data_IF_468101488794
#
_entry.id   IF_468101488794
#
_cell.length_a   1.000
_cell.length_b   1.000
_cell.length_c   1.000
_cell.angle_alpha   90.00
_cell.angle_beta   90.00
_cell.angle_gamma   90.00
#
_symmetry.space_group_name_H-M   'P 1'
#
loop_
_entity.id
_entity.type
_entity.pdbx_description
1 polymer ?
#
# COMPACT_ATOMS: atom_id res chain seq x y z
N UNK A 1 17.19 -30.60 15.83
CA UNK A 1 18.03 -30.98 16.61
C UNK A 1 19.12 -31.62 15.44
N UNK A 2 20.28 -30.74 15.28
CA UNK A 2 21.13 -30.43 15.75
C UNK A 2 21.56 -29.31 14.67
N UNK A 3 22.40 -28.07 15.57
CA UNK A 3 23.01 -26.74 14.93
C UNK A 3 23.43 -26.64 13.35
N UNK A 4 22.90 -26.20 12.34
CA UNK A 4 24.06 -24.92 11.63
C UNK A 4 24.60 -23.86 12.47
N UNK A 5 25.38 -24.23 12.76
CA UNK A 5 26.55 -23.40 13.54
C UNK A 5 26.42 -22.26 12.70
N UNK A 6 26.35 -21.01 13.67
CA UNK A 6 26.67 -19.44 13.32
C UNK A 6 28.38 -19.01 12.86
N UNK A 7 28.55 -19.28 12.07
CA UNK A 7 30.23 -18.78 11.37
C UNK A 7 29.71 -17.37 12.00
N UNK A 8 30.76 -16.70 12.98
CA UNK A 8 30.96 -15.51 13.63
C UNK A 8 31.70 -14.94 12.72
N UNK A 9 32.08 -14.28 11.62
CA UNK A 9 32.85 -13.62 10.84
C UNK A 9 33.42 -12.43 11.42
N UNK A 10 34.52 -12.15 12.17
CA UNK A 10 35.01 -11.02 13.14
C UNK A 10 34.87 -9.87 12.37
N UNK A 11 34.20 -8.86 13.32
CA UNK A 11 34.34 -7.60 12.69
C UNK A 11 35.69 -7.10 12.19
N UNK A 12 36.42 -6.73 11.90
CA UNK A 12 37.15 -5.84 11.53
C UNK A 12 36.99 -3.89 11.92
N UNK A 13 37.09 -3.65 12.95
CA UNK A 13 36.78 -2.56 13.25
C UNK A 13 37.42 -1.38 12.17
N UNK A 14 37.05 -0.86 11.45
CA UNK A 14 37.60 -0.18 10.23
C UNK A 14 37.67 1.39 11.69
N UNK A 15 38.37 2.26 11.44
CA UNK A 15 38.95 3.46 12.18
C UNK A 15 37.69 4.69 12.74
N UNK A 16 36.47 4.29 11.23
CA UNK A 16 35.41 5.77 10.89
C UNK A 16 34.41 5.20 11.35
N UNK A 17 34.02 3.97 11.65
CA UNK A 17 32.53 4.09 12.23
C UNK A 17 31.45 4.05 11.15
N UNK A 18 31.67 3.70 10.17
CA UNK A 18 30.88 3.45 8.50
C UNK A 18 30.56 1.96 8.58
N UNK A 19 29.69 1.15 8.47
CA UNK A 19 29.54 -0.03 8.07
C UNK A 19 28.51 0.07 7.37
N UNK A 20 29.01 -0.35 5.85
CA UNK A 20 28.00 -0.36 4.60
C UNK A 20 27.52 -2.05 4.62
N UNK A 21 26.20 -1.99 4.99
CA UNK A 21 25.59 -3.43 4.59
C UNK A 21 24.79 -3.37 3.53
N UNK A 22 25.74 -3.93 2.22
CA UNK A 22 25.26 -4.14 1.19
C UNK A 22 24.11 -5.68 0.86
N UNK A 23 22.85 -5.02 1.18
CA UNK A 23 21.43 -6.16 1.41
C UNK A 23 21.05 -6.22 -0.04
N UNK A 24 21.74 -6.88 -0.93
CA UNK A 24 20.78 -6.78 -2.35
C UNK A 24 19.48 -7.57 -2.00
N UNK A 25 18.23 -7.34 -2.79
CA UNK A 25 16.80 -7.63 -2.49
C UNK A 25 16.53 -7.14 -4.19
N UNK A 26 16.32 -8.23 -5.29
CA UNK A 26 15.89 -7.84 -6.34
C UNK A 26 14.72 -7.18 -6.70
N UNK A 27 14.64 -6.48 -7.69
CA UNK A 27 13.51 -6.30 -8.55
C UNK A 27 11.84 -5.26 -7.97
N UNK A 28 12.59 -3.92 -8.91
CA UNK A 28 11.57 -3.21 -9.06
C UNK A 28 10.16 -2.33 -7.86
N UNK A 29 10.49 -1.12 -8.27
CA UNK A 29 9.14 -0.38 -7.60
C UNK A 29 10.00 0.66 -6.37
N UNK A 30 10.96 1.86 -6.92
CA UNK A 30 10.66 3.04 -5.95
C UNK A 30 10.05 3.26 -4.54
N UNK A 31 10.57 1.92 -3.31
CA UNK A 31 10.47 2.96 -1.83
C UNK A 31 10.89 3.90 -2.01
N UNK A 32 10.27 4.95 -2.23
CA UNK A 32 10.02 5.83 -1.20
C UNK A 32 9.62 5.39 -0.16
N UNK A 33 10.86 5.45 0.73
CA UNK A 33 11.30 5.32 2.33
C UNK A 33 11.47 6.73 2.47
N UNK A 34 10.65 7.83 2.18
CA UNK A 34 11.05 9.09 2.95
C UNK A 34 10.84 8.68 4.51
N UNK A 35 12.20 8.55 4.98
CA UNK A 35 12.56 8.64 6.14
C UNK A 35 12.54 10.45 6.53
N UNK A 36 11.43 10.75 7.36
CA UNK A 36 11.84 12.29 7.71
C UNK A 36 12.81 12.40 8.91
N UNK A 37 14.01 12.72 8.81
CA UNK A 37 14.53 13.30 10.29
C UNK A 37 14.43 14.57 10.00
N UNK A 38 14.04 15.35 11.30
CA UNK A 38 14.14 16.06 11.42
C UNK A 38 12.06 16.86 11.60
N UNK A 39 11.89 16.81 12.86
CA UNK A 39 10.72 17.66 13.18
C UNK A 39 11.78 19.11 13.41
N UNK A 40 11.25 19.87 12.28
CA UNK A 40 11.46 21.52 12.79
C UNK A 40 10.86 22.11 13.76
N UNK A 41 11.36 22.52 14.73
CA UNK A 41 10.75 23.43 15.87
C UNK A 41 9.68 24.14 15.52
N UNK A 42 8.74 23.94 16.26
CA UNK A 42 7.21 24.21 16.36
C UNK A 42 7.50 26.40 15.84
N UNK A 43 7.70 26.44 14.77
CA UNK A 43 7.72 28.10 14.83
C UNK A 43 6.78 27.65 13.31
N UNK A 44 5.61 28.61 13.47
CA UNK A 44 4.61 29.24 12.39
C UNK A 44 3.36 28.46 11.85
N UNK A 45 2.26 27.97 12.77
CA UNK A 45 1.52 27.80 12.47
C UNK A 45 0.79 28.12 11.11
N UNK A 46 1.29 28.94 10.28
CA UNK A 46 1.07 29.16 8.60
C UNK A 46 1.48 28.28 7.76
N UNK A 47 3.00 27.96 8.62
CA UNK A 47 3.49 26.46 7.33
C UNK A 47 2.55 25.15 7.43
N UNK A 48 2.21 25.15 8.74
CA UNK A 48 1.25 24.00 9.07
C UNK A 48 0.08 23.85 7.99
N UNK A 49 -0.71 25.47 8.30
CA UNK A 49 -1.94 25.60 7.33
C UNK A 49 -1.62 25.33 5.50
N UNK A 50 -0.18 25.95 5.52
CA UNK A 50 0.12 25.90 3.90
C UNK A 50 0.28 24.71 3.33
N UNK A 51 0.89 23.84 4.58
CA UNK A 51 1.24 21.98 4.44
C UNK A 51 -0.09 21.26 3.91
N UNK A 52 -0.84 22.22 5.14
CA UNK A 52 -2.84 21.40 5.20
C UNK A 52 -3.23 21.85 3.68
N UNK A 53 -2.97 22.92 3.22
CA UNK A 53 -3.42 23.43 1.86
C UNK A 53 -2.91 22.32 0.72
N UNK A 54 -1.44 22.21 0.90
CA UNK A 54 -0.99 21.52 -0.41
C UNK A 54 -1.54 20.22 -0.22
N UNK A 55 -1.89 19.67 0.81
CA UNK A 55 -2.33 18.29 0.98
C UNK A 55 -3.74 17.93 0.64
N UNK A 56 -4.77 19.27 0.81
CA UNK A 56 -6.22 19.30 0.69
C UNK A 56 -6.16 19.82 -1.18
N UNK A 57 -5.48 20.46 -1.93
CA UNK A 57 -5.45 20.70 -3.10
C UNK A 57 -4.78 19.93 -4.24
N UNK A 58 -5.27 18.74 -4.27
CA UNK A 58 -5.11 18.24 -5.94
C UNK A 58 -6.20 16.97 -6.01
N UNK A 59 -7.57 17.17 -5.74
CA UNK A 59 -8.07 16.04 -6.82
C UNK A 59 -8.00 16.30 -7.91
N UNK A 60 -6.80 15.28 -8.48
CA UNK A 60 -6.51 14.51 -10.18
C UNK A 60 -7.68 14.54 -10.53
N UNK A 61 -7.84 15.60 -11.89
CA UNK A 61 -9.75 15.52 -11.84
C UNK A 61 -9.73 14.06 -12.80
N UNK A 62 -10.22 13.55 -12.65
CA UNK A 62 -11.16 12.26 -12.92
C UNK A 62 -11.88 12.90 -14.15
N UNK A 63 -12.05 12.48 -15.58
CA UNK A 63 -12.85 12.95 -16.32
C UNK A 63 -14.11 12.76 -15.49
N UNK A 64 -14.92 14.20 -16.60
CA UNK A 64 -16.37 14.87 -15.92
C UNK A 64 -17.21 13.30 -16.03
N UNK A 65 -17.55 12.71 -15.63
CA UNK A 65 -18.53 11.96 -15.59
C UNK A 65 -20.34 12.30 -14.39
N UNK A 66 -21.02 11.89 -15.29
CA UNK A 66 -22.20 12.02 -14.99
C UNK A 66 -22.39 11.44 -13.11
N UNK A 67 -23.35 11.73 -12.42
CA UNK A 67 -23.77 11.19 -11.31
C UNK A 67 -24.18 9.81 -11.01
N UNK A 68 -25.16 9.82 -12.28
CA UNK A 68 -25.37 7.76 -12.27
C UNK A 68 -24.40 7.41 -12.64
N UNK A 69 -23.41 7.73 -13.52
CA UNK A 69 -22.44 6.45 -13.90
C UNK A 69 -21.31 6.51 -12.72
N UNK A 70 -21.21 7.89 -12.04
CA UNK A 70 -20.40 7.47 -10.65
C UNK A 70 -20.74 6.60 -9.63
N UNK A 71 -22.19 6.65 -9.35
CA UNK A 71 -22.85 5.58 -8.47
C UNK A 71 -22.93 4.32 -9.19
N UNK A 72 -22.70 4.15 -9.85
CA UNK A 72 -22.83 2.63 -10.98
C UNK A 72 -21.66 2.45 -10.94
N UNK A 73 -20.48 2.95 -10.92
CA UNK A 73 -19.03 3.06 -10.35
C UNK A 73 -18.47 2.38 -9.29
N UNK A 74 -19.27 3.23 -8.05
CA UNK A 74 -18.99 2.80 -6.89
C UNK A 74 -19.31 1.65 -6.48
N UNK A 75 -20.93 1.12 -7.00
CA UNK A 75 -21.44 0.10 -6.47
C UNK A 75 -20.50 -0.99 -7.07
N UNK A 76 -19.95 -1.26 -7.99
CA UNK A 76 -19.21 -2.39 -9.05
C UNK A 76 -17.98 -2.27 -8.57
N UNK A 77 -17.72 -1.50 -7.75
CA UNK A 77 -15.79 -0.79 -6.66
C UNK A 77 -16.54 -2.18 -5.71
N UNK A 78 -17.42 -1.11 -4.95
CA UNK A 78 -18.29 -2.00 -3.91
C UNK A 78 -18.79 -3.67 -3.65
N UNK A 79 -18.64 -4.56 -5.20
CA UNK A 79 -18.97 -5.48 -5.29
C UNK A 79 -17.81 -6.37 -5.49
N UNK A 80 -16.30 -5.72 -6.09
CA UNK A 80 -15.63 -6.45 -6.11
C UNK A 80 -15.15 -7.43 -4.84
N UNK A 81 -15.27 -7.77 -4.03
CA UNK A 81 -15.16 -7.91 -2.92
C UNK A 81 -14.42 -9.59 -2.53
N UNK A 82 -13.56 -10.08 -1.57
CA UNK A 82 -13.64 -11.10 -1.57
C UNK A 82 -14.59 -12.26 -0.49
N UNK A 83 -15.01 -12.99 -0.45
CA UNK A 83 -16.08 -13.61 0.39
C UNK A 83 -15.49 -13.40 1.80
N UNK A 84 -15.93 -13.06 2.78
CA UNK A 84 -15.89 -13.22 4.50
C UNK A 84 -15.62 -14.69 4.89
N UNK A 85 -14.81 -14.75 5.76
CA UNK A 85 -14.19 -15.74 6.32
C UNK A 85 -15.32 -16.68 7.33
N UNK A 86 -16.17 -15.93 8.04
CA UNK A 86 -17.34 -16.63 8.52
C UNK A 86 -17.79 -17.17 7.81
N UNK A 87 -18.34 -16.78 6.45
CA UNK A 87 -19.18 -17.20 5.14
C UNK A 87 -18.60 -18.99 4.88
N UNK A 88 -17.62 -18.80 5.21
CA UNK A 88 -17.10 -20.70 5.05
C UNK A 88 -17.14 -21.32 6.08
N UNK A 89 -17.43 -21.17 7.27
CA UNK A 89 -17.40 -21.13 8.18
C UNK A 89 -18.56 -21.88 8.75
N UNK A 90 -19.33 -21.29 8.32
CA UNK A 90 -20.83 -21.55 8.10
C UNK A 90 -21.30 -23.40 7.69
N UNK A 91 -22.08 -23.99 8.69
CA UNK A 91 -22.06 -25.45 7.68
C UNK A 91 -23.25 -25.27 7.48
N UNK A 92 -23.45 -25.96 5.46
CA UNK A 92 -24.02 -26.42 4.71
C UNK A 92 -24.12 -25.35 3.50
N UNK A 93 -22.47 -24.51 3.27
CA UNK A 93 -22.55 -23.89 2.58
C UNK A 93 -21.93 -24.29 1.01
N UNK A 94 -21.96 -24.07 0.25
CA UNK A 94 -21.19 -24.44 -0.93
C UNK A 94 -20.69 -23.66 -1.65
N UNK A 95 -21.06 -22.37 -1.15
CA UNK A 95 -20.48 -21.03 -2.22
C UNK A 95 -19.03 -20.83 -0.89
N UNK A 96 -17.51 -21.17 -2.30
CA UNK A 96 -16.05 -20.59 -1.82
C UNK A 96 -15.21 -19.57 -2.37
N UNK A 97 -15.81 -19.27 -3.66
CA UNK A 97 -15.64 -18.28 -4.09
C UNK A 97 -16.79 -17.00 -4.67
N UNK A 98 -16.39 -15.33 -4.82
CA UNK A 98 -17.24 -14.61 -5.51
C UNK A 98 -17.27 -15.16 -7.20
N UNK A 99 -18.42 -15.78 -7.44
CA UNK A 99 -18.70 -15.58 -8.96
C UNK A 99 -18.20 -14.45 -9.72
N UNK A 100 -18.87 -12.91 -8.97
CA UNK A 100 -18.85 -11.95 -9.88
C UNK A 100 -18.08 -11.48 -9.37
N UNK A 101 -16.77 -11.69 -9.01
CA UNK A 101 -15.33 -10.72 -8.99
C UNK A 101 -15.03 -10.74 -10.20
N UNK A 102 -14.40 -9.78 -10.58
CA UNK A 102 -13.88 -8.86 -11.57
C UNK A 102 -12.78 -8.64 -11.61
N UNK A 103 -11.68 -8.64 -12.88
CA UNK A 103 -10.64 -7.86 -13.07
C UNK A 103 -10.67 -7.02 -13.85
N UNK A 104 -10.13 -5.86 -14.17
CA UNK A 104 -10.29 -4.83 -14.51
C UNK A 104 -9.77 -4.90 -16.35
N UNK A 105 -8.59 -6.09 -16.31
CA UNK A 105 -7.77 -5.93 -17.50
C UNK A 105 -8.35 -7.13 -18.08
N UNK A 106 -9.49 -8.20 -17.21
CA UNK A 106 -10.07 -9.54 -18.12
C UNK A 106 -11.28 -8.66 -18.60
N UNK A 107 -12.10 -8.09 -17.94
CA UNK A 107 -13.50 -7.82 -18.43
C UNK A 107 -13.66 -6.14 -17.72
N UNK A 108 -14.69 -5.68 -18.92
CA UNK A 108 -15.11 -4.44 -18.88
C UNK A 108 -16.52 -4.48 -18.59
N UNK A 109 -16.59 -3.11 -17.92
CA UNK A 109 -18.08 -2.45 -16.99
C UNK A 109 -18.99 -2.25 -18.07
N UNK A 110 -18.93 -2.26 -19.59
CA UNK A 110 -19.94 -1.93 -20.55
C UNK A 110 -20.78 -0.73 -20.27
N UNK A 111 -20.24 0.20 -20.30
CA UNK A 111 -20.73 1.82 -20.02
C UNK A 111 -20.84 2.59 -21.15
#
# INVERSE_FOLDING_TARGET
>A
MVCASRSCEEKSKGRDGFSIESVVFGRDETFRCLWIEGVPDLESVEQALVLLSKLIAFPSQSSHKTFRIKRFLAKKQKQNRPIPQWIRMKTGNKIRYNSKRRHWRRTKLGL
#
